data_IF_731988612838
#
_entry.id   IF_731988612838
#
_cell.length_a   1.000
_cell.length_b   1.000
_cell.length_c   1.000
_cell.angle_alpha   90.00
_cell.angle_beta   90.00
_cell.angle_gamma   90.00
#
_symmetry.space_group_name_H-M   'P 1'
#
loop_
_entity.id
_entity.type
_entity.pdbx_description
1 polymer ?
#
# COMPACT_ATOMS: atom_id res chain seq x y z
N UNK A 1 -12.27 -6.16 23.18
CA UNK A 1 -11.88 -5.32 21.92
C UNK A 1 -11.38 -4.15 22.49
N UNK A 2 -9.81 -4.00 22.14
CA UNK A 2 -8.34 -4.95 21.97
C UNK A 2 -7.38 -4.53 21.91
N UNK A 3 -6.71 -4.99 23.28
CA UNK A 3 -5.77 -4.08 24.06
C UNK A 3 -4.22 -3.94 23.13
N UNK A 4 -4.10 -4.58 21.94
CA UNK A 4 -2.96 -4.32 21.05
C UNK A 4 -3.35 -3.29 20.02
N UNK A 5 -4.19 -3.02 19.48
CA UNK A 5 -4.61 -1.75 18.82
C UNK A 5 -4.20 -0.61 19.62
N UNK A 6 -4.31 -0.17 20.47
CA UNK A 6 -4.38 0.81 21.84
C UNK A 6 -2.47 1.09 22.03
N UNK A 7 -2.07 -0.02 21.93
CA UNK A 7 -0.71 0.00 22.28
C UNK A 7 0.30 0.33 21.21
N UNK A 8 -0.62 0.38 19.59
CA UNK A 8 0.09 0.30 18.81
C UNK A 8 -0.17 2.25 18.45
N UNK A 9 -1.14 2.51 18.93
CA UNK A 9 -1.49 4.14 18.54
C UNK A 9 -0.81 4.90 19.31
N UNK A 10 -0.17 4.49 20.45
CA UNK A 10 0.89 4.95 21.74
C UNK A 10 1.92 5.75 20.42
N UNK A 11 2.59 4.99 19.63
CA UNK A 11 4.09 4.93 18.89
C UNK A 11 3.44 5.46 17.94
N UNK A 12 2.56 4.78 16.99
CA UNK A 12 2.55 5.25 15.55
C UNK A 12 0.53 5.53 14.74
N UNK A 13 0.33 6.36 14.33
CA UNK A 13 -1.01 6.75 13.93
C UNK A 13 -1.67 5.58 13.20
N UNK A 14 -2.47 5.49 13.45
CA UNK A 14 -3.70 4.14 12.92
C UNK A 14 -4.29 5.03 11.92
N UNK A 15 -4.08 5.23 10.59
CA UNK A 15 -4.89 5.74 9.93
C UNK A 15 -6.31 5.02 9.07
N UNK A 16 -7.39 5.55 9.47
CA UNK A 16 -8.07 4.89 8.52
C UNK A 16 -8.39 4.91 7.17
N UNK A 17 -8.57 3.83 6.40
CA UNK A 17 -8.88 4.24 4.66
C UNK A 17 -10.29 4.84 4.16
N UNK A 18 -9.56 5.34 4.29
CA UNK A 18 -11.08 6.96 3.79
C UNK A 18 -11.46 7.62 2.74
N UNK A 19 -12.59 8.54 2.48
CA UNK A 19 -12.94 8.50 1.29
C UNK A 19 -11.91 9.21 0.14
N UNK A 20 -11.03 9.75 0.71
CA UNK A 20 -9.39 10.50 -0.23
C UNK A 20 -8.52 9.13 -0.73
N UNK A 21 -8.73 7.98 -0.11
CA UNK A 21 -7.57 7.25 -0.08
C UNK A 21 -8.58 6.40 -0.96
N UNK A 22 -9.75 6.10 -1.24
CA UNK A 22 -10.45 5.77 -2.00
C UNK A 22 -10.90 6.23 -3.77
N UNK A 23 -10.57 7.70 -3.56
CA UNK A 23 -10.58 8.22 -4.38
C UNK A 23 -9.27 7.92 -5.74
N UNK A 24 -7.94 8.35 -4.91
CA UNK A 24 -6.74 8.26 -5.18
C UNK A 24 -6.57 6.35 -5.11
N UNK A 25 -7.13 5.38 -4.86
CA UNK A 25 -7.30 4.16 -5.31
C UNK A 25 -8.22 3.87 -6.32
N UNK A 26 -8.64 4.39 -6.92
CA UNK A 26 -9.67 3.88 -8.00
C UNK A 26 -8.67 4.96 -9.42
N UNK A 27 -8.36 5.86 -9.55
CA UNK A 27 -7.36 6.43 -10.16
C UNK A 27 -5.70 5.42 -10.37
N UNK A 28 -5.20 5.27 -9.19
CA UNK A 28 -3.56 4.21 -9.60
C UNK A 28 -4.39 2.64 -9.61
N UNK A 29 -5.50 2.42 -9.28
CA UNK A 29 -6.04 1.06 -10.07
C UNK A 29 -6.50 0.84 -11.75
N UNK A 30 -7.37 2.03 -11.55
CA UNK A 30 -7.37 2.55 -13.56
C UNK A 30 -6.33 2.57 -13.98
N UNK A 31 -4.62 3.30 -13.49
CA UNK A 31 -3.65 3.59 -14.28
C UNK A 31 -2.80 2.30 -14.54
N UNK A 32 -2.97 1.43 -13.28
CA UNK A 32 -2.35 0.03 -13.82
C UNK A 32 -3.00 -1.20 -14.39
N UNK A 33 -4.43 -0.57 -14.52
CA UNK A 33 -4.93 -1.86 -15.59
C UNK A 33 -4.74 -1.16 -17.01
N UNK A 34 -4.26 0.03 -17.39
CA UNK A 34 -4.03 0.46 -18.88
C UNK A 34 -2.57 0.21 -19.07
N UNK A 35 -1.64 0.17 -17.75
CA UNK A 35 0.06 0.10 -18.03
C UNK A 35 0.25 -1.45 -17.93
N UNK A 36 -0.67 -2.65 -17.80
CA UNK A 36 -0.86 -3.91 -17.89
C UNK A 36 0.07 -4.52 -16.70
N UNK A 37 0.01 -3.85 -15.67
CA UNK A 37 0.79 -4.01 -13.82
C UNK A 37 0.16 -4.96 -13.32
N UNK A 38 -1.42 -4.54 -13.57
CA UNK A 38 -2.25 -5.63 -12.74
C UNK A 38 -2.38 -6.99 -12.99
N UNK A 39 -2.01 -7.28 -14.48
CA UNK A 39 -2.31 -8.22 -15.46
C UNK A 39 -0.93 -9.31 -15.14
N UNK A 40 0.30 -8.75 -15.16
CA UNK A 40 1.53 -9.16 -15.01
C UNK A 40 1.56 -9.68 -13.59
N UNK A 41 1.29 -8.89 -12.51
CA UNK A 41 1.08 -9.28 -11.21
C UNK A 41 0.40 -10.77 -10.88
N UNK A 42 -0.93 -10.90 -12.09
CA UNK A 42 -1.68 -11.70 -11.75
C UNK A 42 -1.02 -13.08 -12.06
N UNK A 43 -0.14 -13.11 -13.18
CA UNK A 43 0.67 -13.54 -13.37
C UNK A 43 1.57 -14.17 -12.88
N UNK A 44 1.98 -13.66 -12.20
CA UNK A 44 3.58 -14.10 -10.95
C UNK A 44 3.10 -14.58 -9.64
N UNK A 45 1.38 -14.83 -9.91
CA UNK A 45 1.03 -15.31 -8.80
C UNK A 45 0.34 -14.70 -7.75
N UNK A 46 -0.05 -12.98 -7.82
CA UNK A 46 -0.55 -12.18 -6.96
C UNK A 46 -2.04 -12.33 -6.93
N UNK A 47 -2.86 -12.50 -6.28
CA UNK A 47 -4.40 -12.89 -6.05
C UNK A 47 -4.38 -11.13 -6.18
N UNK A 48 -5.91 -11.49 -7.23
CA UNK A 48 -6.59 -9.73 -6.95
C UNK A 48 -7.05 -9.34 -5.83
N UNK A 49 -7.54 -9.98 -4.54
CA UNK A 49 -7.39 -9.61 -3.70
C UNK A 49 -6.07 -8.73 -2.67
N UNK A 50 -5.31 -9.58 -3.05
CA UNK A 50 -3.82 -9.28 -2.33
C UNK A 50 -3.57 -7.67 -2.92
N UNK A 51 -3.49 -7.48 -4.28
CA UNK A 51 -3.14 -6.13 -5.16
C UNK A 51 -4.24 -5.25 -4.70
N UNK A 52 -5.45 -5.50 -4.50
CA UNK A 52 -6.39 -4.47 -3.80
C UNK A 52 -5.79 -3.92 -2.60
N UNK A 53 -5.95 -4.72 -1.66
CA UNK A 53 -5.02 -4.68 -0.26
C UNK A 53 -4.29 -3.69 -0.70
N UNK A 54 -2.62 -4.04 -1.59
CA UNK A 54 -1.55 -3.31 -1.94
C UNK A 54 -1.80 -1.68 -2.11
N UNK A 55 -2.94 -1.60 -3.17
CA UNK A 55 -3.79 -0.85 -3.78
C UNK A 55 -3.92 0.15 -2.92
N UNK A 56 -4.84 -0.45 -1.86
CA UNK A 56 -5.28 0.68 -0.95
C UNK A 56 -4.06 1.26 0.37
N UNK A 57 -3.28 0.20 0.43
CA UNK A 57 -2.51 0.90 1.50
C UNK A 57 -1.35 1.97 0.47
N UNK A 58 -0.84 1.80 -0.90
CA UNK A 58 -0.04 2.88 -1.72
C UNK A 58 -1.07 4.34 -1.84
N UNK A 59 -2.23 4.22 -2.00
CA UNK A 59 -3.18 5.30 -1.87
C UNK A 59 -3.81 5.95 -0.49
N UNK A 60 -3.63 5.51 0.14
CA UNK A 60 -3.51 5.59 2.01
C UNK A 60 -2.27 6.40 1.79
N UNK A 61 -0.91 6.01 1.48
CA UNK A 61 0.56 6.48 1.84
C UNK A 61 0.16 7.77 0.92
N UNK A 62 0.01 7.47 -0.19
CA UNK A 62 -0.40 8.87 -1.43
C UNK A 62 -0.75 10.35 -0.77
N UNK A 63 -1.90 9.73 -0.42
CA UNK A 63 -3.00 10.96 -0.37
C UNK A 63 -2.80 11.53 1.39
N UNK A 64 -2.10 10.93 1.96
CA UNK A 64 -1.32 11.45 3.43
C UNK A 64 0.22 11.97 3.12
N UNK A 65 0.58 12.07 2.12
CA UNK A 65 1.97 12.35 1.64
C UNK A 65 3.01 11.79 2.37
N UNK A 66 2.81 10.44 2.95
CA UNK A 66 4.29 10.00 3.34
C UNK A 66 5.21 9.51 2.68
N UNK A 67 6.71 9.70 2.73
CA UNK A 67 7.50 9.68 2.10
C UNK A 67 7.94 8.55 1.74
N UNK A 68 7.61 7.76 2.31
CA UNK A 68 8.01 5.89 2.02
C UNK A 68 7.37 5.20 2.98
N UNK A 69 6.89 4.11 1.59
CA UNK A 69 6.05 2.80 2.74
C UNK A 69 7.27 1.78 2.91
N UNK A 70 7.23 1.49 4.28
CA UNK A 70 8.13 0.49 5.19
C UNK A 70 7.67 -1.03 4.86
N UNK A 71 7.96 -1.68 3.76
CA UNK A 71 8.00 -3.21 3.86
C UNK A 71 8.69 -4.24 2.46
N UNK A 72 8.60 -5.51 3.19
CA UNK A 72 9.55 -6.96 2.36
C UNK A 72 8.64 -7.07 1.56
N UNK A 73 7.74 -6.72 1.03
CA UNK A 73 6.88 -7.21 0.07
C UNK A 73 6.94 -6.92 -1.61
N UNK A 74 7.29 -7.97 -2.36
CA UNK A 74 7.86 -7.89 -3.60
C UNK A 74 6.64 -7.19 -4.65
N UNK A 75 5.56 -7.40 -4.50
CA UNK A 75 4.22 -7.50 -5.28
C UNK A 75 3.47 -6.27 -5.08
N UNK A 76 4.02 -5.26 -3.48
CA UNK A 76 4.09 -4.34 -3.20
C UNK A 76 4.81 -2.98 -3.46
N UNK A 77 6.19 -3.46 -3.35
CA UNK A 77 6.85 -2.94 -4.34
C UNK A 77 7.11 -2.36 -5.92
N UNK A 78 6.72 -3.85 -6.46
CA UNK A 78 6.65 -3.63 -7.80
C UNK A 78 5.30 -2.41 -8.02
N UNK A 79 4.52 -3.06 -7.38
CA UNK A 79 2.79 -2.22 -7.92
C UNK A 79 3.05 -0.66 -7.46
N UNK A 80 3.58 -0.47 -6.39
CA UNK A 80 3.82 1.00 -5.64
C UNK A 80 5.28 1.97 -6.60
N UNK A 81 5.61 1.10 -7.34
CA UNK A 81 6.63 2.10 -8.63
C UNK A 81 5.82 2.89 -9.13
N UNK A 82 6.38 4.07 -9.30
CA UNK A 82 5.84 5.68 -9.67
C UNK A 82 5.35 6.10 -8.95
N UNK A 83 4.30 5.74 -7.81
CA UNK A 83 3.72 5.98 -6.92
C UNK A 83 4.24 6.90 -5.58
N UNK A 84 5.31 5.65 -4.72
CA UNK A 84 5.36 5.80 -3.50
C UNK A 84 7.09 4.93 -3.74
N UNK A 85 8.19 5.10 -2.95
CA UNK A 85 9.04 4.73 -2.33
C UNK A 85 8.70 3.60 -1.83
N UNK A 86 9.02 2.18 -1.75
CA UNK A 86 9.15 0.96 -0.79
C UNK A 86 10.31 1.05 -0.07
N UNK A 87 10.65 1.11 1.10
CA UNK A 87 11.72 0.78 1.95
C UNK A 87 11.80 -0.33 2.86
N UNK A 88 12.82 -1.15 3.04
CA UNK A 88 12.89 -2.03 3.51
C UNK A 88 12.62 -1.79 4.79
N UNK A 89 12.46 -2.19 6.17
CA UNK A 89 12.52 -1.64 7.79
C UNK A 89 13.74 -2.08 8.12
N UNK A 90 14.59 -0.85 8.52
CA UNK A 90 16.00 -1.26 8.33
C UNK A 90 15.84 -2.27 9.90
N UNK A 91 16.91 -2.94 9.97
CA UNK A 91 17.60 -3.56 11.15
C UNK A 91 17.69 -2.95 12.50
N UNK A 92 17.47 -3.26 13.66
CA UNK A 92 17.91 -2.73 15.19
C UNK A 92 19.04 -3.02 15.09
N UNK A 93 20.08 -2.25 15.80
CA UNK A 93 21.43 -2.23 15.99
C UNK A 93 21.51 -3.27 17.73
#
# INVERSE_FOLDING_TARGET
MGTYIQKIEEKFMVIPYDAMAAIEFAKIWQSKQEDDTIQALRHDGFSKHHLKVDSMIVATAKTRKASCIYSHDQGLKKFASGYIEVKEIPSLP
#
